data_IF_002991136008
#
_entry.id   IF_002991136008
#
_cell.length_a   1.000
_cell.length_b   1.000
_cell.length_c   1.000
_cell.angle_alpha   90.00
_cell.angle_beta   90.00
_cell.angle_gamma   90.00
#
_symmetry.space_group_name_H-M   'P 1'
#
loop_
_entity.id
_entity.type
_entity.pdbx_description
1 polymer ?
#
# COMPACT_ATOMS: atom_id res chain seq x y z
N UNK A 1 -2.13 17.13 -15.88
CA UNK A 1 -0.80 16.30 -15.98
C UNK A 1 -0.13 16.05 -14.57
N UNK A 2 0.56 14.73 -14.22
CA UNK A 2 1.45 14.96 -12.54
C UNK A 2 0.96 13.86 -12.34
N UNK A 3 -0.13 12.76 -13.21
CA UNK A 3 -0.43 11.31 -12.20
C UNK A 3 0.64 10.88 -11.97
N UNK A 4 1.94 10.91 -11.26
CA UNK A 4 2.86 9.89 -11.39
C UNK A 4 2.40 8.77 -10.43
N UNK A 5 3.36 7.78 -11.12
CA UNK A 5 2.85 6.41 -10.29
C UNK A 5 1.61 5.73 -10.30
N UNK A 6 0.56 6.67 -10.46
CA UNK A 6 -0.70 6.03 -10.63
C UNK A 6 -0.94 5.36 -11.90
N UNK A 7 -1.41 4.31 -11.33
CA UNK A 7 -2.10 3.20 -12.94
C UNK A 7 -3.50 2.82 -12.94
N UNK A 8 -3.65 3.21 -14.51
CA UNK A 8 -5.00 2.15 -15.26
C UNK A 8 -4.79 1.60 -16.46
N UNK A 9 -5.68 0.73 -17.15
CA UNK A 9 -5.59 0.66 -18.04
C UNK A 9 -5.61 1.70 -19.01
N UNK A 10 -4.58 1.89 -19.68
CA UNK A 10 -4.41 2.80 -20.96
C UNK A 10 -5.94 2.76 -22.12
N UNK A 11 -6.29 4.34 -22.07
CA UNK A 11 -7.95 3.92 -22.94
C UNK A 11 -8.85 4.62 -22.05
N UNK A 12 -9.80 4.27 -22.29
CA UNK A 12 -11.42 5.10 -22.16
C UNK A 12 -11.28 4.68 -20.46
N UNK A 13 -11.56 5.88 -19.29
CA UNK A 13 -12.00 5.46 -18.01
C UNK A 13 -13.21 6.52 -17.83
N UNK A 14 -14.05 5.59 -17.04
CA UNK A 14 -15.23 6.69 -16.55
C UNK A 14 -14.52 7.37 -15.58
N UNK A 15 -15.37 8.86 -16.29
CA UNK A 15 -15.34 9.94 -15.18
C UNK A 15 -17.01 10.45 -14.80
N UNK A 16 -17.23 10.30 -13.76
CA UNK A 16 -17.96 10.73 -12.97
C UNK A 16 -18.08 12.15 -12.49
N UNK A 17 -19.27 13.19 -12.08
CA UNK A 17 -18.95 14.50 -11.52
C UNK A 17 -20.52 14.96 -12.35
N UNK A 18 -20.26 16.09 -11.94
CA UNK A 18 -21.11 17.35 -11.92
C UNK A 18 -22.02 17.88 -13.78
N UNK A 19 -20.46 17.06 -14.55
CA UNK A 19 -20.63 17.54 -16.09
C UNK A 19 -20.35 16.09 -16.83
N UNK A 20 -21.05 15.98 -18.08
CA UNK A 20 -20.60 14.76 -18.70
C UNK A 20 -19.69 14.95 -19.50
N UNK A 21 -18.40 14.14 -19.69
CA UNK A 21 -17.12 14.18 -20.04
C UNK A 21 -16.49 12.82 -20.05
N UNK A 22 -16.38 12.86 -21.23
CA UNK A 22 -15.46 11.13 -21.92
C UNK A 22 -13.73 11.38 -20.87
N UNK A 23 -13.28 10.63 -20.26
CA UNK A 23 -12.12 10.32 -19.69
C UNK A 23 -10.68 9.11 -20.41
N UNK A 24 -9.71 9.77 -21.12
CA UNK A 24 -9.01 9.39 -21.39
C UNK A 24 -7.77 9.26 -20.71
N UNK A 25 -7.55 7.95 -19.81
CA UNK A 25 -5.31 7.58 -19.77
C UNK A 25 -5.01 7.79 -20.36
N UNK A 26 -3.60 7.97 -20.41
CA UNK A 26 -2.63 7.42 -20.75
C UNK A 26 -1.53 7.25 -19.48
N UNK A 27 -1.28 5.42 -19.57
CA UNK A 27 -0.90 5.42 -18.98
C UNK A 27 0.81 5.46 -18.92
N UNK A 28 1.37 5.45 -19.93
CA UNK A 28 2.75 5.86 -20.01
C UNK A 28 3.00 7.43 -20.01
N UNK A 29 2.52 8.18 -20.21
CA UNK A 29 2.33 9.88 -19.97
C UNK A 29 1.88 10.68 -18.64
N UNK A 30 0.99 9.16 -17.73
CA UNK A 30 0.69 9.31 -16.76
C UNK A 30 -0.30 11.17 -16.47
N UNK A 31 -1.05 10.87 -17.70
CA UNK A 31 -2.24 12.13 -18.08
C UNK A 31 -3.22 11.59 -18.26
N UNK A 32 -4.42 11.97 -17.54
CA UNK A 32 -5.33 12.16 -17.86
C UNK A 32 -6.17 13.00 -18.63
N UNK A 33 -6.72 12.61 -19.81
CA UNK A 33 -7.62 13.63 -20.84
C UNK A 33 -9.19 13.27 -20.54
N UNK A 34 -9.41 14.69 -20.96
CA UNK A 34 -11.05 14.50 -20.62
C UNK A 34 -11.57 15.92 -21.68
N UNK A 35 -12.20 14.75 -22.54
CA UNK A 35 -13.24 16.05 -23.12
C UNK A 35 -14.69 16.24 -22.57
N UNK A 36 -14.99 17.59 -22.78
CA UNK A 36 -15.88 18.10 -22.17
C UNK A 36 -17.37 17.96 -23.37
N UNK A 37 -18.09 17.08 -22.87
CA UNK A 37 -19.24 16.94 -23.85
C UNK A 37 -20.47 17.90 -23.96
N UNK A 38 -21.05 18.51 -22.76
CA UNK A 38 -21.46 19.59 -22.04
C UNK A 38 -20.85 20.23 -21.46
N UNK A 39 -21.73 21.93 -21.72
CA UNK A 39 -21.49 23.30 -20.87
C UNK A 39 -21.11 22.97 -19.61
N UNK A 40 -19.64 23.27 -19.59
CA UNK A 40 -19.17 23.79 -17.81
C UNK A 40 -20.05 25.08 -17.64
N UNK A 41 -20.74 25.57 -16.52
CA UNK A 41 -21.14 26.85 -16.08
C UNK A 41 -20.04 27.15 -15.88
N UNK A 42 -20.18 28.88 -16.15
CA UNK A 42 -19.17 29.69 -15.74
C UNK A 42 -19.22 30.01 -14.17
N UNK A 43 -18.17 30.18 -13.57
CA UNK A 43 -18.47 30.77 -12.32
C UNK A 43 -19.32 29.93 -10.76
N UNK A 44 -19.28 28.34 -11.49
CA UNK A 44 -19.87 26.89 -10.55
C UNK A 44 -18.79 26.39 -10.94
N UNK A 45 -18.33 26.18 -9.13
CA UNK A 45 -17.21 25.06 -8.74
C UNK A 45 -18.19 23.25 -9.53
N UNK A 46 -17.32 23.01 -10.08
CA UNK A 46 -17.58 21.78 -10.75
C UNK A 46 -16.60 20.43 -10.53
N UNK A 47 -17.45 19.47 -9.96
CA UNK A 47 -16.69 18.33 -9.21
C UNK A 47 -16.43 16.46 -10.23
N UNK A 48 -15.50 16.38 -10.82
CA UNK A 48 -15.35 15.24 -11.23
C UNK A 48 -14.61 14.11 -10.67
N UNK A 49 -14.66 12.84 -10.83
CA UNK A 49 -14.10 11.81 -10.36
C UNK A 49 -13.76 10.93 -11.20
N UNK A 50 -12.46 10.37 -11.44
CA UNK A 50 -12.09 9.09 -12.02
C UNK A 50 -11.19 8.03 -10.93
N UNK A 51 -10.69 6.88 -11.14
CA UNK A 51 -10.22 5.68 -10.57
C UNK A 51 -8.79 5.47 -10.95
N UNK A 52 -7.92 5.24 -10.10
CA UNK A 52 -6.63 4.91 -10.32
C UNK A 52 -6.21 3.99 -9.27
N UNK A 53 -4.98 3.38 -9.47
CA UNK A 53 -4.26 2.20 -8.79
C UNK A 53 -3.05 2.82 -8.11
N UNK A 54 -2.84 3.26 -7.27
CA UNK A 54 -1.27 3.55 -6.58
C UNK A 54 -0.09 2.61 -6.80
N UNK A 55 0.98 3.12 -7.14
CA UNK A 55 1.86 1.83 -7.47
C UNK A 55 2.55 1.17 -5.84
N UNK A 56 2.88 -0.04 -6.40
CA UNK A 56 3.29 -0.91 -4.76
C UNK A 56 4.86 -0.92 -4.26
N UNK A 57 4.75 0.74 -4.66
CA UNK A 57 6.62 0.92 -3.81
C UNK A 57 5.92 2.64 -3.48
N UNK A 58 6.69 2.65 -2.09
CA UNK A 58 6.48 4.24 -2.01
C UNK A 58 7.01 5.29 -3.13
N UNK A 59 5.95 6.52 -2.36
CA UNK A 59 5.83 7.46 -3.46
C UNK A 59 5.37 8.60 -2.73
N UNK A 60 6.43 9.93 -3.55
CA UNK A 60 5.99 10.84 -2.67
C UNK A 60 4.49 11.51 -3.42
N UNK A 61 3.92 12.56 -2.90
CA UNK A 61 2.70 13.14 -3.40
C UNK A 61 3.79 14.28 -4.71
N UNK A 62 3.28 13.29 -6.02
CA UNK A 62 3.85 14.11 -7.51
C UNK A 62 2.97 15.45 -7.27
N UNK A 63 3.72 16.84 -8.13
CA UNK A 63 3.17 18.08 -8.67
C UNK A 63 1.97 17.74 -9.57
N UNK A 64 0.75 17.79 -9.36
CA UNK A 64 -0.56 17.68 -10.38
C UNK A 64 -0.80 18.88 -10.69
N UNK A 65 -1.32 19.30 -12.12
CA UNK A 65 -1.85 20.61 -12.97
C UNK A 65 -2.93 19.98 -13.49
N UNK A 66 -3.71 20.98 -13.36
CA UNK A 66 -4.77 20.82 -14.81
C UNK A 66 -4.45 22.37 -15.90
N UNK A 67 -5.24 21.83 -16.95
CA UNK A 67 -4.56 22.61 -18.19
C UNK A 67 -5.90 22.17 -18.81
N UNK A 68 -6.73 23.28 -19.83
CA UNK A 68 -7.37 23.29 -21.00
C UNK A 68 -6.97 23.77 -22.33
N UNK A 69 -7.15 22.96 -23.36
CA UNK A 69 -6.92 23.35 -24.85
C UNK A 69 -8.54 23.39 -25.63
N UNK A 70 -7.98 24.36 -26.31
CA UNK A 70 -9.70 24.24 -27.33
C UNK A 70 -9.28 25.98 -26.96
N UNK A 71 -9.84 26.43 -25.54
CA UNK A 71 -9.17 27.61 -25.32
C UNK A 71 -8.36 27.49 -24.09
N UNK A 72 -7.16 28.37 -24.38
CA UNK A 72 -5.82 28.01 -23.99
C UNK A 72 -5.87 28.37 -22.77
N UNK A 73 -5.82 27.39 -21.78
CA UNK A 73 -5.61 28.16 -20.24
C UNK A 73 -4.48 27.07 -19.67
N UNK A 74 -3.38 27.71 -19.22
CA UNK A 74 -1.92 26.89 -19.17
C UNK A 74 -2.32 26.59 -18.03
N UNK A 75 -1.34 25.52 -17.70
CA UNK A 75 -1.13 24.42 -16.90
C UNK A 75 -1.12 25.33 -15.24
N UNK A 76 -1.52 25.11 -14.35
CA UNK A 76 -2.06 25.81 -12.81
C UNK A 76 -1.80 24.29 -12.14
N UNK A 77 -0.82 24.32 -10.54
CA UNK A 77 -0.88 23.94 -10.29
C UNK A 77 -1.76 23.71 -9.21
N UNK A 78 -2.20 22.22 -9.06
CA UNK A 78 -3.45 22.09 -8.21
C UNK A 78 -3.01 21.75 -6.49
N UNK A 79 -3.40 22.56 -5.34
CA UNK A 79 -3.02 22.42 -3.77
C UNK A 79 -4.06 20.65 -3.52
N UNK A 80 -2.97 19.93 -2.91
CA UNK A 80 -3.63 18.64 -1.86
C UNK A 80 -3.90 18.98 -1.02
N UNK A 81 -4.75 18.05 -0.68
CA UNK A 81 -4.58 18.24 1.25
C UNK A 81 -2.97 17.77 2.09
N UNK A 82 -2.65 18.52 1.96
CA UNK A 82 -1.24 18.81 2.81
C UNK A 82 -1.57 18.99 4.99
N UNK A 83 -2.67 19.41 5.47
CA UNK A 83 -3.14 19.33 6.48
C UNK A 83 -3.78 18.12 7.49
N UNK A 84 -4.33 17.10 6.35
CA UNK A 84 -5.14 16.57 7.42
C UNK A 84 -4.42 14.87 7.24
N UNK A 85 -4.51 14.94 8.94
CA UNK A 85 -3.67 13.28 9.48
C UNK A 85 -4.47 12.31 8.88
N UNK A 86 -4.64 11.39 8.46
CA UNK A 86 -5.47 10.38 8.53
C UNK A 86 -5.46 9.24 9.44
N UNK A 87 -6.93 9.19 9.31
CA UNK A 87 -7.49 7.98 10.48
C UNK A 87 -7.07 6.77 10.12
N UNK A 88 -7.06 5.76 11.60
CA UNK A 88 -6.79 4.36 11.23
C UNK A 88 -5.29 3.99 10.15
N UNK A 89 -4.94 4.79 10.31
CA UNK A 89 -3.03 4.66 9.56
C UNK A 89 -2.63 4.53 10.68
N UNK A 90 -1.51 3.53 11.13
CA UNK A 90 -0.44 3.67 11.98
C UNK A 90 0.28 4.76 11.39
N UNK A 91 0.89 5.87 12.47
CA UNK A 91 2.15 6.53 12.22
C UNK A 91 2.10 7.69 11.14
N UNK A 92 0.17 7.73 10.42
CA UNK A 92 -0.06 9.16 9.56
C UNK A 92 0.19 10.55 10.24
N UNK A 93 0.82 10.88 9.52
CA UNK A 93 0.92 12.53 9.80
C UNK A 93 0.31 13.44 8.74
N UNK A 94 0.34 14.61 9.09
CA UNK A 94 -0.02 15.86 7.81
C UNK A 94 0.78 15.81 6.86
N UNK A 95 0.06 15.98 5.85
CA UNK A 95 0.83 15.71 4.00
C UNK A 95 0.57 14.05 3.67
N UNK A 96 0.06 13.35 4.66
CA UNK A 96 -0.33 12.13 4.16
C UNK A 96 -1.75 11.62 3.37
N UNK A 97 -2.46 12.68 3.44
CA UNK A 97 -3.49 13.04 2.56
C UNK A 97 -3.27 13.70 1.36
N UNK A 98 -1.86 13.81 1.06
CA UNK A 98 -1.76 14.10 -0.41
C UNK A 98 -1.67 13.59 -1.43
N UNK A 99 -2.66 13.76 -2.66
CA UNK A 99 -2.95 13.01 -3.51
C UNK A 99 -1.89 12.59 -4.35
N UNK A 100 -1.96 10.78 -4.72
CA UNK A 100 -1.19 9.85 -5.05
C UNK A 100 -0.09 9.74 -4.17
N UNK A 101 0.36 10.33 -3.14
CA UNK A 101 1.27 9.50 -1.95
C UNK A 101 0.71 8.11 -1.80
N UNK A 102 1.84 7.49 -1.82
CA UNK A 102 1.98 6.20 -0.89
C UNK A 102 3.15 5.99 0.13
N UNK A 103 2.05 5.75 1.24
CA UNK A 103 3.29 4.98 2.64
C UNK A 103 3.82 3.99 2.46
N UNK A 104 5.15 4.34 3.52
CA UNK A 104 6.06 3.48 3.17
C UNK A 104 5.70 2.58 4.48
N UNK A 105 5.68 1.36 3.73
CA UNK A 105 5.46 -0.48 4.87
C UNK A 105 6.51 -0.16 5.55
N UNK A 106 5.83 -0.79 7.18
CA UNK A 106 7.36 -0.70 7.97
C UNK A 106 6.86 -1.74 8.87
N UNK A 107 7.79 -2.48 9.68
CA UNK A 107 7.28 -3.50 10.70
C UNK A 107 7.05 -2.75 12.19
N UNK A 108 5.66 -3.05 12.99
CA UNK A 108 4.95 -2.37 13.42
C UNK A 108 5.40 -3.34 14.47
N UNK A 109 5.28 -5.10 14.86
CA UNK A 109 5.88 -5.88 15.52
C UNK A 109 6.79 -6.15 14.75
N UNK A 110 8.05 -7.15 15.61
CA UNK A 110 9.29 -7.65 14.96
C UNK A 110 9.94 -8.44 16.38
N UNK A 111 9.22 -9.57 16.54
CA UNK A 111 10.07 -10.60 17.73
C UNK A 111 10.22 -11.74 17.44
N UNK A 112 11.04 -12.31 18.10
CA UNK A 112 12.02 -13.92 17.74
C UNK A 112 12.52 -14.10 19.38
N UNK A 113 11.97 -15.40 19.21
CA UNK A 113 12.20 -16.09 20.47
C UNK A 113 12.38 -18.00 19.93
N UNK A 114 12.39 -18.65 20.95
CA UNK A 114 13.04 -20.22 20.91
C UNK A 114 12.12 -20.89 21.94
N UNK A 115 12.22 -22.25 21.70
CA UNK A 115 11.90 -22.94 22.47
C UNK A 115 12.32 -23.56 23.53
N UNK A 116 13.28 -23.54 23.28
CA UNK A 116 15.01 -24.38 23.98
C UNK A 116 16.20 -23.64 23.91
N UNK A 117 16.95 -23.57 25.01
CA UNK A 117 18.52 -23.29 24.98
C UNK A 117 19.48 -24.03 24.92
N UNK A 118 19.08 -25.27 25.20
CA UNK A 118 19.73 -26.21 26.11
C UNK A 118 20.76 -26.98 24.26
N UNK A 119 21.87 -27.14 24.64
CA UNK A 119 22.80 -27.92 23.72
C UNK A 119 22.46 -29.45 23.39
N UNK A 120 21.97 -29.45 22.03
CA UNK A 120 21.38 -30.78 21.16
C UNK A 120 20.06 -31.13 21.43
N UNK A 121 19.48 -30.31 22.02
CA UNK A 121 17.85 -30.13 22.16
C UNK A 121 17.44 -29.50 20.91
N UNK A 122 16.53 -30.33 20.41
CA UNK A 122 15.19 -29.64 19.48
C UNK A 122 14.56 -28.04 19.86
N UNK A 123 15.30 -27.02 19.07
CA UNK A 123 14.57 -25.74 19.14
C UNK A 123 13.85 -25.42 18.06
N UNK A 124 12.59 -24.80 18.23
CA UNK A 124 11.97 -24.09 17.20
C UNK A 124 12.74 -22.52 17.68
N UNK A 125 12.38 -21.69 15.97
CA UNK A 125 12.72 -20.28 16.42
C UNK A 125 11.34 -19.62 15.69
N UNK A 126 10.39 -19.13 17.20
CA UNK A 126 9.38 -18.57 16.97
C UNK A 126 9.33 -16.79 16.09
N UNK A 127 8.85 -16.50 15.39
CA UNK A 127 9.30 -15.24 14.53
C UNK A 127 7.95 -14.43 14.69
N UNK A 128 7.45 -13.26 14.85
CA UNK A 128 5.75 -12.61 15.20
C UNK A 128 6.47 -11.04 14.26
N UNK A 129 5.95 -11.22 13.44
CA UNK A 129 5.50 -9.79 12.29
C UNK A 129 4.30 -9.15 12.03
N UNK A 130 4.37 -7.90 12.25
CA UNK A 130 3.40 -7.10 11.98
C UNK A 130 3.88 -5.92 11.21
N UNK A 131 3.03 -5.70 9.60
CA UNK A 131 3.55 -4.93 9.21
C UNK A 131 2.17 -3.34 9.04
N UNK A 132 2.29 -2.23 8.65
CA UNK A 132 1.95 -0.85 9.02
C UNK A 132 1.01 -1.03 7.87
N UNK A 133 1.02 -1.83 6.64
CA UNK A 133 -0.22 -2.01 5.33
C UNK A 133 0.33 -3.44 5.45
N UNK A 134 -0.74 -3.90 4.38
CA UNK A 134 -1.49 -5.20 3.36
C UNK A 134 -0.25 -5.25 2.33
N UNK A 135 0.13 -6.53 2.92
CA UNK A 135 1.44 -6.63 1.33
C UNK A 135 0.84 -7.94 0.51
N UNK A 136 0.74 -7.35 -0.96
CA UNK A 136 0.12 -8.63 -1.75
C UNK A 136 1.39 -9.62 -1.55
N UNK A 137 0.54 -11.04 -2.09
CA UNK A 137 0.99 -11.75 -2.79
C UNK A 137 1.68 -11.81 -4.52
N UNK A 138 2.51 -12.31 -4.34
CA UNK A 138 2.59 -11.84 -6.48
C UNK A 138 1.64 -12.25 -7.05
N UNK A 139 1.53 -11.81 -7.84
CA UNK A 139 0.62 -12.10 -9.74
C UNK A 139 1.19 -11.54 -10.49
N UNK A 140 0.70 -12.41 -11.85
CA UNK A 140 1.19 -11.56 -13.31
C UNK A 140 1.74 -10.51 -13.06
N UNK A 141 1.45 -9.20 -12.12
CA UNK A 141 1.82 -7.92 -12.27
C UNK A 141 2.47 -7.26 -11.17
N UNK A 142 2.17 -8.17 -10.51
CA UNK A 142 3.71 -7.83 -9.13
C UNK A 142 4.74 -8.89 -8.74
N UNK A 143 5.91 -8.39 -8.48
CA UNK A 143 6.68 -9.14 -7.94
C UNK A 143 6.81 -9.57 -6.68
N UNK A 144 7.72 -10.74 -6.07
CA UNK A 144 7.38 -11.20 -5.00
C UNK A 144 7.96 -10.40 -4.25
N UNK A 145 7.07 -10.20 -2.61
CA UNK A 145 7.97 -9.59 -1.37
C UNK A 145 8.18 -10.98 -0.93
N UNK A 146 9.69 -10.13 -0.19
CA UNK A 146 10.46 -11.61 0.49
C UNK A 146 10.64 -10.85 2.26
N UNK A 147 10.72 -11.67 3.01
CA UNK A 147 11.09 -11.54 4.54
C UNK A 147 12.14 -12.44 4.30
N UNK A 148 13.59 -11.75 4.97
CA UNK A 148 14.79 -12.25 5.05
C UNK A 148 14.73 -12.19 6.66
N UNK A 149 15.68 -13.44 7.24
CA UNK A 149 15.85 -13.53 8.47
C UNK A 149 17.47 -13.86 8.47
N UNK A 150 18.51 -13.27 8.90
CA UNK A 150 19.45 -13.25 8.56
C UNK A 150 20.35 -13.61 10.40
N UNK A 151 21.62 -14.03 9.92
CA UNK A 151 22.71 -14.54 11.60
C UNK A 151 21.89 -15.21 12.00
N UNK A 152 21.39 -16.35 11.04
CA UNK A 152 20.99 -17.79 12.25
C UNK A 152 22.03 -18.62 11.87
N UNK A 153 22.98 -18.54 12.46
CA UNK A 153 24.63 -19.05 12.82
C UNK A 153 24.37 -20.29 13.69
N UNK A 154 24.34 -21.59 13.24
CA UNK A 154 24.38 -22.56 14.30
C UNK A 154 23.06 -23.09 14.34
N UNK A 155 22.35 -23.12 13.41
CA UNK A 155 21.08 -23.61 13.16
C UNK A 155 21.60 -24.62 12.13
N UNK A 156 21.47 -26.00 12.36
CA UNK A 156 21.53 -26.72 11.13
C UNK A 156 20.30 -27.18 11.03
N UNK A 157 20.39 -27.39 9.74
CA UNK A 157 18.95 -27.61 8.78
C UNK A 157 18.33 -28.87 9.39
N UNK A 158 17.43 -29.42 9.89
CA UNK A 158 16.72 -30.08 9.90
C UNK A 158 15.87 -30.40 8.65
N UNK A 159 16.59 -31.68 7.46
CA UNK A 159 15.78 -31.17 6.24
C UNK A 159 14.53 -32.25 6.88
N UNK A 160 13.18 -31.16 6.79
CA UNK A 160 11.84 -31.70 5.85
C UNK A 160 11.05 -30.92 6.57
N UNK A 161 11.48 -29.17 6.20
CA UNK A 161 9.96 -28.26 5.61
C UNK A 161 9.47 -28.42 4.35
N UNK A 162 8.88 -29.58 4.57
CA UNK A 162 8.00 -29.69 3.03
C UNK A 162 6.69 -28.65 3.52
N UNK A 163 7.41 -27.59 2.43
CA UNK A 163 6.64 -26.16 1.73
C UNK A 163 5.54 -26.69 0.79
N UNK A 164 4.55 -26.53 1.70
CA UNK A 164 3.00 -26.95 1.29
C UNK A 164 2.04 -26.18 2.05
N UNK A 165 2.86 -24.54 1.80
CA UNK A 165 1.32 -23.56 1.48
C UNK A 165 0.16 -23.22 2.16
N UNK A 166 0.42 -23.91 3.42
CA UNK A 166 -0.70 -24.47 4.55
C UNK A 166 -0.37 -22.54 5.36
N UNK A 167 -1.57 -21.71 5.76
CA UNK A 167 -1.02 -20.74 6.43
C UNK A 167 -1.49 -21.28 8.00
N UNK A 168 0.20 -20.47 8.19
CA UNK A 168 0.37 -20.99 10.44
C UNK A 168 -1.01 -20.53 10.65
N UNK A 169 -1.50 -20.76 11.60
CA UNK A 169 -2.37 -20.55 11.99
C UNK A 169 -2.59 -19.54 13.47
N UNK A 170 -2.27 -18.69 13.30
CA UNK A 170 -1.49 -17.61 14.62
C UNK A 170 -2.48 -17.57 15.14
N UNK A 171 -3.95 -17.97 15.40
CA UNK A 171 -4.78 -17.47 16.55
C UNK A 171 -4.76 -17.64 17.99
N UNK A 172 -4.48 -18.53 18.24
CA UNK A 172 -3.86 -18.91 19.64
C UNK A 172 -3.33 -17.23 20.44
N UNK A 173 -4.23 -16.99 20.95
CA UNK A 173 -3.42 -16.01 22.18
C UNK A 173 -2.45 -16.68 23.35
N UNK A 174 -1.78 -16.19 23.82
CA UNK A 174 -0.24 -16.90 24.85
C UNK A 174 -0.83 -17.68 26.06
N UNK A 175 -1.25 -18.57 25.85
CA UNK A 175 -1.49 -19.31 26.72
C UNK A 175 -0.75 -19.07 28.56
N UNK A 176 -1.00 -17.66 29.29
CA UNK A 176 -0.23 -17.50 30.00
C UNK A 176 -0.67 -18.86 31.34
N UNK A 177 0.82 -19.76 31.02
CA UNK A 177 0.21 -20.64 32.05
C UNK A 177 1.09 -20.24 33.58
N UNK A 178 -0.17 -20.14 34.03
CA UNK A 178 -0.14 -19.95 35.72
C UNK A 178 0.22 -20.91 36.92
N UNK A 179 1.79 -20.23 37.36
CA UNK A 179 2.32 -21.29 37.68
C UNK A 179 1.65 -21.45 39.22
N UNK A 180 0.61 -22.53 38.85
CA UNK A 180 0.13 -22.73 40.39
C UNK A 180 -0.06 -24.67 40.32
N UNK A 181 0.28 -25.02 39.07
CA UNK A 181 -0.65 -26.55 39.21
C UNK A 181 1.06 -27.47 38.88
N UNK A 182 2.00 -26.82 39.76
CA UNK A 182 3.40 -27.85 39.98
C UNK A 182 3.26 -28.54 41.65
N UNK A 183 2.36 -28.76 42.17
CA UNK A 183 2.35 -29.89 43.57
C UNK A 183 1.37 -30.85 43.04
N UNK A 184 1.87 -31.99 43.02
CA UNK A 184 0.99 -33.30 42.39
C UNK A 184 2.06 -34.20 42.43
#
# INVERSE_FOLDING_TARGET
SGLSGASAPSGALGVAGDVNMQGSFNNITKQMAMQVLTTVPASVPTVLSFSVTNPVVYQDSPPISVSASGISIPAFPVSGDAETVLSGIPDAAAGDAMPLKVLAVSFLVKSIGQTSPYPGALNTILVTLSLSADIRGATEFYDHWSVVISGLLGAPVMANATDSGGALDVSAPPETVNMTDLTG
#
